data_IF_616102405941
#
_entry.id   IF_616102405941
#
_cell.length_a   1.000
_cell.length_b   1.000
_cell.length_c   1.000
_cell.angle_alpha   90.00
_cell.angle_beta   90.00
_cell.angle_gamma   90.00
#
_symmetry.space_group_name_H-M   'P 1'
#
loop_
_entity.id
_entity.type
_entity.pdbx_description
1 polymer ?
#
# COMPACT_ATOMS: atom_id res chain seq x y z
N UNK A 1 14.24 1.88 -15.43
CA UNK A 1 13.68 2.85 -14.33
C UNK A 1 13.54 1.80 -13.15
N UNK A 2 14.29 1.61 -12.28
CA UNK A 2 13.91 0.78 -11.36
C UNK A 2 13.05 1.80 -10.07
N UNK A 3 11.98 1.68 -10.51
CA UNK A 3 11.37 2.23 -9.17
C UNK A 3 11.03 1.14 -8.21
N UNK A 4 11.63 1.27 -7.02
CA UNK A 4 11.19 0.68 -5.96
C UNK A 4 10.02 -0.29 -5.80
N UNK A 5 9.92 -1.03 -5.95
CA UNK A 5 8.13 -2.01 -5.32
C UNK A 5 7.40 -1.50 -4.14
N UNK A 6 8.12 -0.57 -3.76
CA UNK A 6 7.73 0.25 -2.63
C UNK A 6 6.62 1.60 -3.16
N UNK A 7 7.36 2.10 -4.70
CA UNK A 7 7.43 3.12 -5.44
C UNK A 7 6.01 3.05 -5.73
N UNK A 8 5.84 1.93 -7.02
CA UNK A 8 4.39 1.53 -7.38
C UNK A 8 3.72 0.65 -6.50
N UNK A 9 3.84 0.12 -5.16
CA UNK A 9 2.34 0.59 -4.21
C UNK A 9 2.36 1.56 -3.66
N UNK A 10 2.85 2.27 -3.68
CA UNK A 10 2.40 3.95 -3.32
C UNK A 10 1.82 4.84 -4.18
N UNK A 11 1.89 4.40 -5.87
CA UNK A 11 1.37 4.83 -7.13
C UNK A 11 -0.07 4.47 -7.00
N UNK A 12 0.35 3.37 -6.84
CA UNK A 12 -1.27 2.20 -6.92
C UNK A 12 -2.55 3.06 -5.59
N UNK A 13 -1.54 2.62 -4.47
CA UNK A 13 -2.45 3.27 -4.08
C UNK A 13 -3.32 4.58 -3.57
N UNK A 14 -2.53 5.88 -4.39
CA UNK A 14 -2.78 6.72 -4.58
C UNK A 14 -3.59 6.91 -5.83
N UNK A 15 -3.67 5.92 -6.82
CA UNK A 15 -4.23 6.40 -7.94
C UNK A 15 -6.01 5.11 -7.23
N UNK A 16 -6.37 4.52 -6.11
CA UNK A 16 -6.79 4.04 -5.44
C UNK A 16 -7.79 5.20 -4.82
N UNK A 17 -7.19 5.96 -4.82
CA UNK A 17 -7.68 7.38 -3.38
C UNK A 17 -7.13 7.06 -1.95
N UNK A 18 -6.36 6.37 -1.94
CA UNK A 18 -5.60 6.21 -0.54
C UNK A 18 -4.39 7.23 -0.20
N UNK A 19 -4.62 8.39 0.72
CA UNK A 19 -3.93 9.13 1.15
C UNK A 19 -2.60 8.19 2.21
N UNK A 20 -1.27 8.15 1.79
CA UNK A 20 -0.39 7.71 2.30
C UNK A 20 -0.18 8.21 3.26
N UNK A 21 -0.31 8.15 4.53
CA UNK A 21 -0.04 8.81 5.78
C UNK A 21 1.86 8.45 6.20
N UNK A 22 1.96 6.90 6.53
CA UNK A 22 3.21 6.35 6.84
C UNK A 22 2.96 5.18 6.39
N UNK A 23 4.68 4.43 6.07
CA UNK A 23 5.02 3.52 5.72
C UNK A 23 5.16 2.68 7.20
N UNK A 24 4.96 1.45 7.51
CA UNK A 24 4.94 1.25 8.89
C UNK A 24 6.04 0.25 9.01
N UNK A 25 5.96 -1.02 8.18
CA UNK A 25 7.46 -2.35 7.86
C UNK A 25 7.01 -2.95 6.63
N UNK A 26 7.49 -3.87 6.79
CA UNK A 26 7.40 -4.89 5.80
C UNK A 26 7.83 -6.08 6.54
N UNK A 27 6.72 -6.85 6.36
CA UNK A 27 6.93 -8.40 6.86
C UNK A 27 6.76 -9.40 6.15
N UNK A 28 8.20 -9.88 5.31
CA UNK A 28 8.51 -11.14 4.46
C UNK A 28 7.97 -10.43 2.76
N UNK A 29 6.59 -10.98 2.24
CA UNK A 29 6.14 -10.33 0.92
C UNK A 29 5.00 -9.15 1.03
N UNK A 30 5.00 -8.79 2.87
CA UNK A 30 3.74 -7.72 3.38
C UNK A 30 4.19 -6.58 2.99
N UNK A 31 3.56 -5.75 2.41
CA UNK A 31 4.09 -3.91 3.34
C UNK A 31 2.79 -3.81 3.56
N UNK A 32 2.87 -2.96 4.59
CA UNK A 32 1.94 -2.32 5.53
C UNK A 32 2.16 -0.73 5.77
N UNK A 33 1.44 -0.36 4.91
CA UNK A 33 0.82 1.20 5.07
C UNK A 33 -0.29 1.31 5.89
N UNK A 34 -0.12 2.41 6.55
CA UNK A 34 -0.79 3.56 7.29
C UNK A 34 -1.55 4.76 6.02
N UNK A 35 -2.53 4.07 5.32
CA UNK A 35 -3.38 5.01 4.71
C UNK A 35 -4.61 5.34 5.44
N UNK A 36 -5.13 6.77 4.50
CA UNK A 36 -6.04 7.52 5.23
C UNK A 36 -7.24 7.76 3.82
N UNK A 37 -8.92 7.60 4.05
CA UNK A 37 -9.46 8.00 3.02
C UNK A 37 -10.57 8.95 3.60
N UNK A 38 -11.13 9.45 2.84
CA UNK A 38 -12.07 10.30 3.15
C UNK A 38 -13.33 10.00 3.87
N UNK A 39 -13.36 8.76 3.38
CA UNK A 39 -14.64 7.95 3.43
C UNK A 39 -14.27 6.83 4.69
N UNK A 40 -13.64 6.39 5.25
CA UNK A 40 -13.06 5.29 6.06
C UNK A 40 -12.03 5.93 7.46
N UNK A 41 -11.65 7.23 7.03
CA UNK A 41 -10.71 7.44 7.70
C UNK A 41 -9.87 7.14 7.71
N UNK A 42 -8.62 6.91 9.05
CA UNK A 42 -7.17 6.52 8.82
C UNK A 42 -7.35 4.96 9.31
N UNK A 43 -6.68 4.09 8.10
CA UNK A 43 -6.45 2.47 8.61
C UNK A 43 -5.27 1.97 7.88
N UNK A 44 -5.24 0.62 7.99
CA UNK A 44 -4.37 0.11 7.88
C UNK A 44 -4.11 -0.85 6.81
N UNK A 45 -3.38 -0.71 5.61
CA UNK A 45 -3.90 -1.71 4.27
C UNK A 45 -1.95 -2.79 4.26
N UNK A 46 -2.27 -3.59 3.88
CA UNK A 46 -1.05 -4.33 3.81
C UNK A 46 -1.55 -5.00 2.45
N UNK A 47 -0.37 -4.56 1.22
CA UNK A 47 0.02 -5.11 -0.01
C UNK A 47 1.44 -6.30 -0.13
N UNK A 48 0.84 -7.24 -0.86
CA UNK A 48 1.71 -8.09 -1.19
C UNK A 48 2.07 -8.37 -2.95
N UNK A 49 2.98 -7.66 -3.30
CA UNK A 49 3.43 -8.01 -4.55
C UNK A 49 3.41 -9.62 -5.05
N UNK A 50 2.59 -9.54 -5.85
CA UNK A 50 2.40 -10.98 -6.21
C UNK A 50 2.98 -10.81 -7.88
N UNK A 51 3.28 -11.94 -8.37
CA UNK A 51 3.88 -12.23 -9.90
C UNK A 51 2.79 -11.52 -10.99
N UNK A 52 1.64 -11.44 -10.90
CA UNK A 52 1.25 -10.72 -12.12
C UNK A 52 0.18 -9.57 -11.34
N UNK A 53 -0.19 -9.66 -10.33
CA UNK A 53 -0.59 -8.28 -9.53
C UNK A 53 -0.76 -7.97 -8.14
N UNK A 54 -1.14 -6.62 -7.79
CA UNK A 54 -0.57 -6.25 -6.05
C UNK A 54 -1.92 -7.03 -5.43
N UNK A 55 -1.49 -7.35 -4.81
CA UNK A 55 -2.83 -8.08 -3.67
C UNK A 55 -2.98 -7.29 -2.38
N UNK A 56 -3.67 -6.20 -2.39
CA UNK A 56 -4.36 -5.31 -1.09
C UNK A 56 -5.45 -5.92 -0.22
N UNK A 57 -5.16 -5.94 1.06
CA UNK A 57 -5.73 -6.24 2.28
C UNK A 57 -6.06 -4.84 3.16
N UNK A 58 -7.06 -4.61 3.58
CA UNK A 58 -7.51 -4.27 4.48
C UNK A 58 -7.09 -4.79 5.60
N UNK A 59 -6.62 -4.39 7.25
CA UNK A 59 -6.05 -5.05 8.38
C UNK A 59 -6.62 -4.63 9.30
#
# INVERSE_FOLDING_TARGET
MFGSKEDDIKEYLIKEGYEIKKYLRKNGDWYYFKVHTFWSGTHIVKVKDGLFNFRMEKA
#
